data_IF_631657823728
#
_entry.id   IF_631657823728
#
_cell.length_a   1.000
_cell.length_b   1.000
_cell.length_c   1.000
_cell.angle_alpha   90.00
_cell.angle_beta   90.00
_cell.angle_gamma   90.00
#
_symmetry.space_group_name_H-M   'P 1'
#
loop_
_entity.id
_entity.type
_entity.pdbx_description
1 polymer ?
#
# COMPACT_ATOMS: atom_id res chain seq x y z
N UNK A 1 0.70 4.75 -13.79
CA UNK A 1 -0.45 3.62 -13.24
C UNK A 1 -1.99 4.71 -13.39
N UNK A 2 -2.62 3.64 -13.88
CA UNK A 2 -3.93 4.54 -14.01
C UNK A 2 -4.62 4.49 -13.16
N UNK A 3 -4.61 5.46 -11.93
CA UNK A 3 -4.96 5.74 -10.82
C UNK A 3 -6.55 4.87 -10.67
N UNK A 4 -7.57 5.76 -11.15
CA UNK A 4 -9.13 5.91 -11.84
C UNK A 4 -9.31 4.16 -11.88
N UNK A 5 -8.30 3.60 -12.55
CA UNK A 5 -8.60 1.94 -12.66
C UNK A 5 -8.83 0.95 -11.59
N UNK A 6 -7.93 1.48 -10.52
CA UNK A 6 -7.36 0.62 -9.44
C UNK A 6 -8.30 1.06 -8.19
N UNK A 7 -8.48 2.59 -8.24
CA UNK A 7 -9.65 3.02 -7.18
C UNK A 7 -11.25 1.74 -7.56
N UNK A 8 -11.18 2.33 -8.72
CA UNK A 8 -12.75 1.42 -9.16
C UNK A 8 -12.92 0.09 -7.99
N UNK A 9 -11.62 -0.47 -8.85
CA UNK A 9 -11.07 -2.04 -8.11
C UNK A 9 -11.43 -2.04 -6.33
N UNK A 10 -10.73 -1.02 -5.66
CA UNK A 10 -10.18 -0.77 -4.50
C UNK A 10 -12.06 -0.33 -4.07
N UNK A 11 -12.42 0.21 -5.12
CA UNK A 11 -14.52 0.66 -4.42
C UNK A 11 -14.58 -0.55 -4.15
N UNK A 12 -14.90 -1.71 -5.33
CA UNK A 12 -16.00 -2.42 -4.56
C UNK A 12 -15.08 -3.63 -4.15
N UNK A 13 -13.92 -3.72 -3.91
CA UNK A 13 -13.59 -4.39 -2.76
C UNK A 13 -14.09 -4.44 -1.20
N UNK A 14 -13.71 -2.73 -1.21
CA UNK A 14 -14.28 -2.11 0.26
C UNK A 14 -16.16 -2.68 0.64
N UNK A 15 -16.62 -2.67 -1.00
CA UNK A 15 -18.10 -2.57 -0.56
C UNK A 15 -17.97 -4.07 -0.28
N UNK A 16 -17.42 -4.79 -0.61
CA UNK A 16 -17.17 -6.86 -0.81
C UNK A 16 -17.00 -7.09 0.57
N UNK A 17 -16.65 -6.32 1.59
CA UNK A 17 -16.28 -6.41 3.05
C UNK A 17 -17.45 -7.26 3.50
N UNK A 18 -18.53 -6.51 3.56
CA UNK A 18 -19.58 -6.90 4.17
C UNK A 18 -20.04 -8.35 3.91
N UNK A 19 -19.91 -8.75 2.77
CA UNK A 19 -20.00 -9.87 2.54
C UNK A 19 -19.19 -11.06 2.99
N UNK A 20 -17.74 -10.62 3.20
CA UNK A 20 -17.01 -11.68 4.64
C UNK A 20 -17.65 -11.34 5.65
N UNK A 21 -18.22 -10.35 6.11
CA UNK A 21 -19.02 -10.39 7.20
C UNK A 21 -19.94 -11.51 7.55
N UNK A 22 -20.95 -10.94 6.69
CA UNK A 22 -22.08 -12.02 6.45
C UNK A 22 -22.23 -13.46 6.14
N UNK A 23 -20.71 -13.73 5.61
CA UNK A 23 -20.01 -15.11 4.90
C UNK A 23 -20.92 -15.51 3.74
N UNK A 24 -21.31 -14.69 2.86
CA UNK A 24 -22.12 -14.63 1.86
C UNK A 24 -21.18 -15.12 0.81
N UNK A 25 -20.16 -16.09 -0.09
CA UNK A 25 -19.17 -16.10 -0.43
C UNK A 25 -19.57 -15.94 -1.93
N UNK A 26 -20.74 -16.22 -2.03
CA UNK A 26 -21.43 -15.96 -4.10
C UNK A 26 -21.34 -14.40 -4.26
N UNK A 27 -21.75 -13.75 -2.89
CA UNK A 27 -21.54 -12.13 -3.25
C UNK A 27 -20.69 -11.15 -3.25
N UNK A 28 -19.46 -11.95 -2.46
CA UNK A 28 -18.02 -11.78 -2.21
C UNK A 28 -17.26 -11.80 -3.95
N UNK A 29 -17.41 -12.97 -4.49
CA UNK A 29 -16.73 -13.67 -5.70
C UNK A 29 -17.37 -12.68 -6.56
N UNK A 30 -18.63 -12.67 -7.01
CA UNK A 30 -19.32 -11.86 -7.53
C UNK A 30 -18.77 -10.51 -7.89
N UNK A 31 -18.89 -9.77 -6.71
CA UNK A 31 -18.47 -8.63 -7.00
C UNK A 31 -16.54 -8.08 -6.85
N UNK A 32 -15.74 -8.81 -6.19
CA UNK A 32 -14.77 -9.13 -6.53
C UNK A 32 -14.41 -9.30 -8.17
N UNK A 33 -15.19 -10.22 -8.60
CA UNK A 33 -15.22 -10.77 -10.36
C UNK A 33 -14.98 -9.39 -10.95
N UNK A 34 -16.18 -8.95 -10.49
CA UNK A 34 -16.62 -7.60 -11.64
C UNK A 34 -15.73 -6.56 -10.98
N UNK A 35 -14.77 -6.57 -10.17
CA UNK A 35 -13.08 -5.96 -9.54
C UNK A 35 -12.43 -6.07 -10.57
N UNK A 36 -11.85 -7.56 -11.13
CA UNK A 36 -11.02 -8.13 -12.07
C UNK A 36 -11.21 -7.22 -13.71
N UNK A 37 -12.26 -6.98 -13.72
CA UNK A 37 -13.13 -6.40 -15.30
C UNK A 37 -12.19 -4.89 -15.07
N UNK A 38 -11.83 -4.24 -14.12
CA UNK A 38 -11.21 -2.89 -13.56
C UNK A 38 -9.86 -3.10 -13.68
N UNK A 39 -8.86 -4.21 -12.71
CA UNK A 39 -8.23 -4.23 -12.17
C UNK A 39 -7.84 -5.95 -11.94
N UNK A 40 -6.49 -6.02 -12.93
CA UNK A 40 -6.33 -7.94 -13.06
C UNK A 40 -5.51 -7.94 -10.79
N UNK A 41 -5.22 -7.17 -10.60
CA UNK A 41 -4.81 -7.86 -8.47
C UNK A 41 -5.85 -7.85 -8.13
N UNK A 42 -7.16 -7.10 -8.27
CA UNK A 42 -8.72 -7.49 -7.74
C UNK A 42 -8.24 -9.42 -7.43
N UNK A 43 -7.71 -10.30 -8.24
CA UNK A 43 -7.51 -11.53 -7.69
C UNK A 43 -6.89 -11.75 -6.32
N UNK A 44 -6.09 -10.87 -6.09
CA UNK A 44 -5.44 -11.14 -4.66
C UNK A 44 -6.60 -10.85 -3.13
N UNK A 45 -7.70 -9.89 -4.04
CA UNK A 45 -9.19 -10.31 -2.65
C UNK A 45 -9.53 -11.66 -2.70
N UNK A 46 -9.51 -12.66 -3.84
CA UNK A 46 -10.32 -13.96 -3.31
C UNK A 46 -9.93 -14.88 -2.32
N UNK A 47 -8.37 -14.81 -2.27
CA UNK A 47 -8.01 -15.28 -1.24
C UNK A 47 -8.73 -15.25 0.35
N UNK A 48 -8.73 -14.06 0.56
CA UNK A 48 -9.10 -13.06 1.49
C UNK A 48 -10.74 -13.76 2.23
N UNK A 49 -10.95 -14.00 1.61
CA UNK A 49 -12.51 -14.51 1.82
C UNK A 49 -12.39 -15.64 3.38
N UNK A 50 -11.62 -16.33 2.98
CA UNK A 50 -11.14 -17.86 3.88
C UNK A 50 -11.11 -16.91 5.34
N UNK A 51 -10.21 -16.03 5.64
CA UNK A 51 -9.63 -15.70 6.78
C UNK A 51 -9.57 -14.13 7.10
N UNK A 52 -9.90 -13.68 6.61
CA UNK A 52 -10.16 -12.37 6.72
C UNK A 52 -10.66 -12.08 8.10
N UNK A 53 -12.09 -12.34 8.75
CA UNK A 53 -12.76 -12.53 9.84
C UNK A 53 -12.42 -13.17 10.96
N UNK A 54 -11.37 -13.95 10.56
CA UNK A 54 -10.49 -14.63 11.95
C UNK A 54 -9.75 -13.67 12.70
N UNK A 55 -9.58 -13.63 13.63
CA UNK A 55 -8.90 -13.22 14.92
C UNK A 55 -7.07 -14.29 14.65
N UNK A 56 -6.69 -13.27 14.25
CA UNK A 56 -5.26 -13.66 13.98
C UNK A 56 -4.78 -14.10 15.60
N UNK A 57 -3.80 -15.55 15.52
CA UNK A 57 -3.16 -15.54 16.78
C UNK A 57 -2.19 -14.48 17.02
N UNK A 58 -2.13 -13.89 18.30
CA UNK A 58 -0.85 -12.81 18.54
C UNK A 58 0.53 -13.19 18.28
N UNK A 59 1.04 -14.43 18.48
CA UNK A 59 2.00 -15.10 18.99
C UNK A 59 2.53 -14.95 16.64
N UNK A 60 1.62 -15.25 16.06
CA UNK A 60 1.73 -15.56 14.56
C UNK A 60 1.92 -13.76 14.09
N UNK A 61 0.74 -13.10 14.69
CA UNK A 61 1.07 -11.26 14.03
C UNK A 61 2.57 -10.50 14.41
N UNK A 62 3.22 -10.75 15.79
CA UNK A 62 4.48 -11.03 16.01
C UNK A 62 5.22 -11.52 15.65
N UNK A 63 5.50 -12.65 15.55
CA UNK A 63 6.61 -13.66 14.92
C UNK A 63 6.51 -13.06 13.33
N UNK A 64 5.59 -12.69 12.81
CA UNK A 64 5.77 -12.32 11.23
C UNK A 64 5.94 -10.80 10.94
N UNK A 65 5.83 -9.71 12.04
CA UNK A 65 5.46 -8.94 12.18
C UNK A 65 7.35 -8.48 12.40
N UNK A 66 7.73 -9.24 13.44
CA UNK A 66 9.61 -9.18 13.93
C UNK A 66 10.32 -9.84 12.74
N UNK A 67 9.83 -10.92 11.99
CA UNK A 67 10.74 -11.56 10.57
C UNK A 67 11.00 -10.76 9.34
N UNK A 68 9.51 -9.54 9.15
CA UNK A 68 9.46 -9.21 8.80
C UNK A 68 10.53 -8.06 8.59
N UNK A 69 10.57 -7.14 10.18
CA UNK A 69 11.70 -6.46 10.28
C UNK A 69 12.95 -6.72 9.95
N UNK A 70 13.07 -7.82 10.37
CA UNK A 70 14.39 -8.49 10.27
C UNK A 70 15.13 -8.55 8.73
N UNK A 71 14.12 -9.53 8.41
CA UNK A 71 14.55 -9.10 6.20
C UNK A 71 14.27 -8.21 5.47
N UNK A 72 13.69 -6.74 6.42
CA UNK A 72 13.88 -5.57 5.69
C UNK A 72 15.12 -4.94 5.95
N UNK A 73 15.22 -4.66 7.70
CA UNK A 73 16.47 -3.84 7.84
C UNK A 73 17.67 -5.43 7.76
N UNK A 74 17.69 -5.78 7.41
CA UNK A 74 19.07 -6.76 7.01
C UNK A 74 18.76 -7.29 5.41
N UNK A 75 18.19 -6.27 5.09
CA UNK A 75 18.31 -6.11 3.36
C UNK A 75 18.65 -7.95 2.57
N UNK A 76 17.78 -8.75 3.16
CA UNK A 76 18.03 -9.89 3.25
C UNK A 76 17.28 -9.95 1.61
N UNK A 77 17.80 -11.01 0.76
CA UNK A 77 17.33 -10.69 -0.83
C UNK A 77 16.65 -12.32 -0.72
N UNK A 78 15.29 -12.43 -0.55
CA UNK A 78 14.35 -13.67 -0.40
C UNK A 78 13.09 -13.74 -1.51
N UNK A 79 12.62 -12.20 -2.15
CA UNK A 79 11.56 -12.54 -3.09
C UNK A 79 12.58 -12.72 -4.23
N UNK A 80 13.54 -11.88 -4.98
CA UNK A 80 14.43 -12.01 -5.97
C UNK A 80 14.84 -13.48 -6.61
N UNK A 81 14.72 -14.82 -6.06
CA UNK A 81 14.97 -15.73 -6.45
C UNK A 81 13.42 -16.25 -6.77
N UNK A 82 12.62 -15.99 -5.87
CA UNK A 82 10.91 -16.35 -6.11
C UNK A 82 10.55 -15.82 -7.37
N UNK A 83 10.78 -14.27 -7.70
CA UNK A 83 10.53 -13.30 -8.54
C UNK A 83 11.13 -13.97 -10.01
N UNK A 84 12.19 -14.03 -10.10
CA UNK A 84 12.57 -15.01 -11.31
C UNK A 84 12.03 -16.27 -11.82
N UNK A 85 12.08 -17.17 -10.63
CA UNK A 85 11.14 -18.89 -10.63
C UNK A 85 10.04 -18.36 -11.88
N UNK A 86 9.14 -17.56 -10.85
CA UNK A 86 8.00 -17.21 -11.56
C UNK A 86 8.19 -16.81 -12.93
N UNK A 87 9.12 -15.80 -13.19
CA UNK A 87 8.86 -14.97 -14.53
C UNK A 87 9.30 -16.70 -15.88
N UNK A 88 9.91 -17.54 -15.47
CA UNK A 88 10.99 -17.76 -15.81
C UNK A 88 9.82 -19.22 -16.08
N UNK A 89 8.79 -19.39 -15.01
CA UNK A 89 7.76 -20.56 -15.25
C UNK A 89 6.73 -19.82 -16.24
N UNK A 90 6.23 -18.71 -16.15
CA UNK A 90 5.42 -17.81 -17.50
C UNK A 90 6.35 -17.70 -18.79
N UNK A 91 7.68 -18.00 -19.02
CA UNK A 91 8.73 -17.23 -20.09
C UNK A 91 8.56 -15.99 -20.71
N UNK A 92 8.80 -15.56 -21.96
CA UNK A 92 8.79 -14.87 -22.69
C UNK A 92 8.63 -13.42 -22.37
N UNK A 93 7.46 -12.40 -22.14
CA UNK A 93 7.95 -11.12 -21.67
C UNK A 93 7.74 -11.27 -19.83
N UNK A 94 7.29 -12.09 -19.24
CA UNK A 94 7.75 -11.88 -18.10
C UNK A 94 8.90 -12.26 -17.39
N UNK A 95 9.87 -13.44 -18.33
CA UNK A 95 11.17 -13.54 -17.42
C UNK A 95 11.81 -12.35 -17.77
N UNK A 96 11.94 -11.91 -19.06
CA UNK A 96 12.48 -10.60 -19.45
C UNK A 96 12.11 -9.17 -18.43
N UNK A 97 10.83 -9.28 -17.98
CA UNK A 97 10.51 -8.10 -17.03
C UNK A 97 11.23 -8.76 -15.19
N UNK A 98 11.07 -9.80 -15.21
CA UNK A 98 11.55 -10.23 -14.08
C UNK A 98 12.95 -9.90 -13.81
N UNK A 99 13.79 -10.48 -14.82
CA UNK A 99 15.04 -10.13 -14.71
C UNK A 99 15.37 -8.57 -15.06
N UNK A 100 14.82 -7.44 -15.68
CA UNK A 100 15.09 -6.30 -15.75
C UNK A 100 15.29 -5.48 -14.58
N UNK A 101 13.55 -6.03 -14.04
CA UNK A 101 13.20 -5.38 -12.67
C UNK A 101 14.52 -5.50 -11.32
N UNK A 102 14.91 -6.96 -11.66
CA UNK A 102 15.75 -7.51 -10.44
C UNK A 102 17.11 -6.74 -10.75
N UNK A 103 17.63 -7.04 -11.63
CA UNK A 103 19.07 -6.11 -12.16
C UNK A 103 19.18 -4.39 -12.06
N UNK A 104 18.19 -3.90 -12.15
CA UNK A 104 18.03 -2.37 -12.69
C UNK A 104 18.39 -1.45 -10.58
N UNK A 105 19.33 -1.04 -10.28
CA UNK A 105 19.67 -0.39 -9.33
C UNK A 105 18.67 0.55 -8.54
N UNK A 106 17.95 1.09 -9.92
CA UNK A 106 16.57 2.07 -9.21
C UNK A 106 15.30 1.01 -8.85
N UNK A 107 15.04 0.14 -9.32
CA UNK A 107 13.94 -0.85 -8.57
C UNK A 107 14.24 -2.06 -7.85
N UNK A 108 15.45 -2.27 -8.03
CA UNK A 108 16.39 -3.22 -6.33
C UNK A 108 17.00 -2.62 -5.33
N UNK A 109 16.66 -1.64 -5.30
CA UNK A 109 17.25 -0.59 -4.26
C UNK A 109 16.55 -1.09 -3.02
N UNK A 110 17.31 -1.34 -1.75
CA UNK A 110 16.93 -2.30 -0.64
C UNK A 110 16.34 -0.73 0.53
N UNK A 111 14.70 -0.40 0.51
CA UNK A 111 14.67 0.49 1.48
C UNK A 111 15.33 0.33 2.63
N UNK A 112 16.48 1.02 2.85
CA UNK A 112 16.59 1.16 4.50
C UNK A 112 15.81 1.67 5.46
N UNK A 113 16.06 2.34 6.51
CA UNK A 113 15.40 3.17 7.39
C UNK A 113 14.91 4.47 7.08
N UNK A 114 13.82 4.47 6.31
CA UNK A 114 13.48 5.69 5.68
C UNK A 114 12.31 6.67 6.62
N UNK A 115 11.95 7.53 6.52
CA UNK A 115 10.36 8.30 7.24
C UNK A 115 9.41 7.18 7.28
N UNK A 116 8.89 6.67 6.08
CA UNK A 116 8.03 5.49 5.62
C UNK A 116 8.43 4.19 6.36
N UNK A 117 9.04 3.79 6.72
CA UNK A 117 9.43 2.60 7.31
C UNK A 117 9.09 2.49 8.87
N UNK A 118 9.35 4.03 9.07
CA UNK A 118 9.18 4.43 11.07
C UNK A 118 8.12 4.35 11.46
N UNK A 119 7.12 5.27 10.12
CA UNK A 119 5.70 5.32 10.30
C UNK A 119 4.84 3.84 10.22
N UNK A 120 5.27 3.09 9.07
CA UNK A 120 4.65 2.45 8.82
C UNK A 120 5.03 1.00 10.39
N UNK A 121 6.06 1.00 11.00
CA UNK A 121 6.52 0.31 12.36
C UNK A 121 5.68 0.93 13.46
N UNK A 122 5.72 2.15 13.35
CA UNK A 122 5.22 2.76 14.83
C UNK A 122 3.39 2.49 14.52
N UNK A 123 3.22 2.94 13.75
CA UNK A 123 1.63 2.64 13.31
C UNK A 123 1.08 1.50 13.53
N UNK A 124 2.17 0.07 13.28
CA UNK A 124 1.66 -1.07 13.42
C UNK A 124 1.80 -1.31 15.12
N UNK A 125 2.28 -0.72 15.87
CA UNK A 125 2.70 -0.95 17.25
C UNK A 125 1.12 -0.17 17.64
N UNK A 126 1.29 0.88 17.22
CA UNK A 126 -0.09 1.84 18.17
C UNK A 126 -1.35 1.08 17.94
N UNK A 127 -1.69 0.90 16.28
CA UNK A 127 -2.76 0.00 15.97
C UNK A 127 -3.05 -1.35 17.06
N UNK A 128 -1.79 -2.46 17.20
CA UNK A 128 -1.99 -3.35 17.62
C UNK A 128 -2.14 -3.51 19.31
N UNK A 129 -1.74 -2.40 19.43
CA UNK A 129 -2.19 -1.78 21.02
C UNK A 129 -3.28 -1.36 20.81
N UNK A 130 -4.16 -0.44 20.35
CA UNK A 130 -4.85 -0.61 20.67
C UNK A 130 -6.44 -0.98 19.62
N UNK A 131 -6.11 -2.30 19.40
CA UNK A 131 -7.04 -2.71 19.00
C UNK A 131 -8.18 -3.17 19.89
N UNK A 132 -8.30 -3.50 21.39
CA UNK A 132 -9.12 -3.72 22.14
C UNK A 132 -10.12 -2.72 22.38
N UNK A 133 -9.75 -1.35 22.36
CA UNK A 133 -10.49 -0.42 22.67
C UNK A 133 -10.64 0.35 21.32
N UNK A 134 -10.02 -0.23 20.15
CA UNK A 134 -11.12 -0.13 19.08
C UNK A 134 -12.31 -1.08 19.03
N UNK A 135 -12.24 -2.32 19.25
CA UNK A 135 -12.95 -2.80 19.48
C UNK A 135 -14.72 -2.47 20.12
N UNK A 136 -14.22 -1.68 20.88
CA UNK A 136 -15.68 -1.21 22.47
C UNK A 136 -16.33 -0.20 20.92
N UNK A 137 -15.75 0.70 20.47
CA UNK A 137 -16.18 1.40 19.16
C UNK A 137 -16.66 0.42 18.22
N UNK A 138 -16.34 -0.33 17.50
CA UNK A 138 -16.59 -0.97 16.34
C UNK A 138 -17.88 -1.87 17.21
N UNK A 139 -17.92 -2.55 18.19
CA UNK A 139 -19.53 -3.68 18.36
C UNK A 139 -19.12 -4.70 17.64
N UNK A 140 -18.03 -5.27 16.54
CA UNK A 140 -18.67 -6.23 15.66
C UNK A 140 -17.32 -6.97 15.93
N UNK A 141 -16.67 -8.07 16.19
CA UNK A 141 -15.66 -8.49 16.35
C UNK A 141 -15.29 -9.08 14.85
N UNK A 142 -16.16 -9.47 13.98
CA UNK A 142 -15.48 -10.20 12.61
C UNK A 142 -15.34 -8.45 12.05
N UNK A 143 -15.81 -7.52 11.77
CA UNK A 143 -15.73 -6.59 11.25
C UNK A 143 -14.33 -6.02 11.55
N UNK A 144 -14.00 -5.77 13.15
CA UNK A 144 -12.52 -5.30 13.90
C UNK A 144 -11.59 -6.38 13.09
N UNK A 145 -11.81 -7.67 13.19
CA UNK A 145 -10.38 -8.46 12.57
C UNK A 145 -10.57 -8.31 11.16
N UNK A 146 -11.41 -8.00 10.33
CA UNK A 146 -11.44 -7.68 9.18
C UNK A 146 -10.06 -6.59 8.76
N UNK A 147 -10.55 -5.28 9.56
CA UNK A 147 -9.47 -3.95 9.48
C UNK A 147 -8.33 -4.65 10.05
N UNK A 148 -8.34 -4.70 11.16
CA UNK A 148 -6.65 -5.79 11.60
C UNK A 148 -6.33 -6.16 10.78
N UNK A 149 -6.68 -7.22 10.00
CA UNK A 149 -6.01 -8.34 9.21
C UNK A 149 -5.67 -7.56 7.89
N UNK A 150 -6.43 -6.80 7.07
CA UNK A 150 -5.96 -6.03 5.88
C UNK A 150 -4.84 -4.91 6.44
N UNK A 151 -4.98 -4.57 7.24
CA UNK A 151 -3.41 -4.04 7.92
C UNK A 151 -2.48 -4.54 8.46
N UNK A 152 -2.73 -5.40 8.58
CA UNK A 152 -1.78 -6.88 8.85
C UNK A 152 -1.25 -6.95 7.74
N UNK A 153 -1.80 -7.78 6.57
CA UNK A 153 -1.67 -7.91 5.35
C UNK A 153 -0.87 -6.86 4.67
N UNK A 154 -1.26 -5.53 4.85
CA UNK A 154 -0.36 -4.40 4.29
C UNK A 154 0.88 -4.04 4.66
N UNK A 155 0.86 -4.46 5.98
CA UNK A 155 2.31 -4.31 6.92
C UNK A 155 3.54 -5.81 6.46
N UNK A 156 2.70 -6.66 6.06
CA UNK A 156 3.73 -7.65 6.02
C UNK A 156 3.60 -7.42 4.55
N UNK A 157 3.06 -7.20 3.50
CA UNK A 157 3.43 -6.82 2.02
C UNK A 157 4.17 -5.86 2.04
N UNK A 158 4.30 -5.05 3.14
CA UNK A 158 5.37 -3.74 2.78
C UNK A 158 6.53 -4.14 3.56
N UNK A 159 6.92 -5.15 4.04
CA UNK A 159 8.07 -5.35 4.57
C UNK A 159 9.00 -6.59 4.03
N UNK A 160 8.00 -7.92 3.66
CA UNK A 160 8.28 -8.81 3.02
C UNK A 160 8.79 -8.26 1.05
N UNK A 161 7.76 -7.93 0.59
CA UNK A 161 8.53 -7.41 -0.30
C UNK A 161 9.35 -6.46 -0.97
N UNK A 162 10.25 -5.60 0.20
CA UNK A 162 11.13 -4.48 0.50
C UNK A 162 12.15 -4.27 -0.54
N UNK A 163 12.65 -5.39 -1.30
CA UNK A 163 13.54 -5.86 -2.37
C UNK A 163 13.06 -5.08 -3.66
N UNK A 164 11.67 -4.89 -3.66
CA UNK A 164 11.02 -4.17 -5.27
C UNK A 164 10.14 -3.45 -4.73
N UNK A 165 10.95 -2.24 -5.16
CA UNK A 165 10.09 -1.20 -5.22
C UNK A 165 8.10 -0.62 -6.18
N UNK A 166 8.69 -1.15 -6.82
CA UNK A 166 7.06 -1.49 -8.05
C UNK A 166 6.42 -2.68 -7.20
N UNK A 167 7.00 -3.90 -6.62
CA UNK A 167 5.97 -4.65 -5.89
C UNK A 167 5.75 -4.07 -4.68
N UNK A 168 6.16 -3.16 -3.79
CA UNK A 168 5.53 -2.84 -2.80
C UNK A 168 4.48 -1.68 -2.98
N UNK A 169 4.93 -0.66 -4.03
CA UNK A 169 3.42 0.57 -4.16
C UNK A 169 2.30 -0.19 -5.15
N UNK A 170 2.55 -1.53 -5.89
CA UNK A 170 1.05 -2.11 -5.91
C UNK A 170 0.53 -3.13 -5.13
N UNK A 171 1.46 -3.54 -4.08
CA UNK A 171 0.97 -4.53 -3.59
C UNK A 171 -0.09 -3.96 -1.98
N UNK A 172 0.70 -3.38 -1.84
CA UNK A 172 0.34 -2.50 -0.31
C UNK A 172 -0.90 -1.32 -0.46
N UNK A 173 -0.92 -0.63 -2.35
CA UNK A 173 -1.89 -0.26 -2.47
C UNK A 173 -3.28 -0.96 -2.73
N UNK A 174 -3.40 -2.20 -2.31
CA UNK A 174 -4.28 -2.76 -2.60
C UNK A 174 -5.02 -2.98 -1.06
N UNK A 175 -4.24 -2.31 -0.24
CA UNK A 175 -4.72 -2.95 1.23
C UNK A 175 -4.32 -1.88 2.15
N UNK A 176 -4.30 -0.44 1.46
CA UNK A 176 -3.99 0.71 1.61
C UNK A 176 -5.79 1.19 2.41
N UNK A 177 -6.83 0.75 2.33
CA UNK A 177 -8.17 1.21 2.73
C UNK A 177 -8.22 0.84 4.59
N UNK A 178 -6.98 -0.36 4.52
CA UNK A 178 -7.00 -0.55 6.36
C UNK A 178 -6.43 0.49 6.83
N UNK A 179 -6.11 1.57 6.37
CA UNK A 179 -5.00 2.78 6.92
C UNK A 179 -6.89 4.43 6.81
N UNK A 180 -7.12 4.06 5.82
CA UNK A 180 -8.37 5.01 6.14
C UNK A 180 -9.43 4.70 6.99
N UNK A 181 -9.87 3.34 7.25
CA UNK A 181 -10.66 3.01 8.34
C UNK A 181 -10.34 3.17 9.93
N UNK A 182 -9.12 2.36 9.79
CA UNK A 182 -8.67 2.37 11.38
C UNK A 182 -7.71 3.65 11.65
N UNK A 183 -7.04 4.53 10.86
CA UNK A 183 -6.83 6.41 11.57
C UNK A 183 -7.96 6.93 12.22
N UNK A 184 -9.41 6.60 11.50
CA UNK A 184 -9.85 7.40 12.41
C UNK A 184 -10.79 6.90 13.56
N UNK A 185 -11.03 5.24 13.45
CA UNK A 185 -11.00 4.77 15.11
C UNK A 185 -9.38 4.78 15.96
N UNK A 186 -8.72 4.98 15.90
CA UNK A 186 -7.29 5.59 16.45
C UNK A 186 -7.67 6.81 17.23
N UNK A 187 -8.35 7.63 16.52
CA UNK A 187 -8.08 9.23 16.42
C UNK A 187 -9.01 9.35 17.65
N UNK A 188 -10.62 8.83 17.92
CA UNK A 188 -11.68 8.51 18.98
C UNK A 188 -10.74 8.27 19.99
N UNK A 189 -10.24 6.84 20.23
CA UNK A 189 -10.17 5.95 21.28
C UNK A 189 -9.22 6.78 22.17
N UNK A 190 -8.28 7.91 20.61
CA UNK A 190 -6.67 8.87 21.74
C UNK A 190 -7.64 9.65 22.91
N UNK A 191 -6.79 10.00 24.32
CA UNK A 191 -6.93 11.07 25.16
C UNK A 191 -6.64 12.41 24.69
N UNK A 192 -7.30 13.57 24.84
CA UNK A 192 -7.03 15.43 24.24
C UNK A 192 -5.77 15.35 23.70
N UNK A 193 -5.11 15.41 24.97
CA UNK A 193 -4.24 15.54 24.22
C UNK A 193 -2.68 15.22 23.23
N UNK A 194 -3.21 13.82 23.40
CA UNK A 194 -2.37 12.57 22.09
C UNK A 194 -3.09 13.13 20.69
N UNK A 195 -4.35 13.15 21.07
CA UNK A 195 -5.14 13.59 19.59
C UNK A 195 -5.00 15.16 19.17
N UNK A 196 -4.38 15.68 19.65
CA UNK A 196 -3.74 17.21 19.08
C UNK A 196 -2.35 16.90 18.75
N UNK A 197 -1.65 15.88 19.35
CA UNK A 197 -0.38 15.78 19.08
C UNK A 197 -0.62 14.32 18.00
N UNK A 198 -1.35 13.92 17.91
CA UNK A 198 -1.94 12.98 16.78
C UNK A 198 -2.26 13.83 15.10
N UNK A 199 -3.11 15.00 15.34
CA UNK A 199 -4.05 15.89 14.31
C UNK A 199 -2.70 16.46 14.14
N UNK A 200 -1.41 17.06 14.73
CA UNK A 200 -0.68 18.05 14.30
C UNK A 200 0.54 17.32 13.26
N UNK A 201 0.63 16.39 14.06
CA UNK A 201 2.15 15.02 13.39
C UNK A 201 1.15 14.69 12.03
N UNK A 202 0.01 14.41 11.70
CA UNK A 202 -1.08 13.87 10.35
C UNK A 202 -0.76 15.40 9.79
N UNK A 203 -0.85 16.42 10.29
CA UNK A 203 -1.20 17.75 9.13
C UNK A 203 0.52 18.24 8.64
N UNK A 204 1.21 17.43 9.63
CA UNK A 204 2.78 18.01 9.20
C UNK A 204 3.29 16.56 7.90
N UNK A 205 2.93 15.38 8.22
CA UNK A 205 2.82 14.04 7.20
C UNK A 205 2.82 14.97 5.87
N UNK A 206 1.12 14.94 6.27
CA UNK A 206 0.34 15.46 4.56
C UNK A 206 0.99 16.69 3.40
N UNK A 207 1.80 17.47 4.72
CA UNK A 207 2.32 18.92 3.81
C UNK A 207 3.82 17.91 3.28
N UNK A 208 3.98 17.21 3.96
CA UNK A 208 5.61 16.50 3.43
C UNK A 208 5.45 15.48 2.36
N UNK A 209 4.61 14.83 2.13
CA UNK A 209 3.64 14.37 1.18
C UNK A 209 3.29 14.65 0.58
N UNK A 210 2.31 15.74 -0.37
CA UNK A 210 2.13 16.96 -0.65
C UNK A 210 3.75 17.22 -1.26
N UNK A 211 4.16 17.92 -1.08
CA UNK A 211 5.41 18.70 -1.01
C UNK A 211 6.34 17.62 -1.84
N UNK A 212 6.63 15.75 -1.27
CA UNK A 212 7.52 15.17 -1.99
C UNK A 212 6.26 14.31 -3.60
N UNK A 213 5.09 14.86 -3.51
CA UNK A 213 3.94 14.39 -4.80
C UNK A 213 4.24 15.40 -6.09
N UNK A 214 4.60 16.73 -5.24
CA UNK A 214 4.34 17.72 -6.97
C UNK A 214 5.37 18.30 -6.64
N UNK A 215 6.71 18.10 -5.96
CA UNK A 215 7.96 19.11 -6.45
C UNK A 215 8.67 18.29 -7.48
N UNK A 216 8.00 18.08 -8.96
CA UNK A 216 8.72 17.20 -9.79
C UNK A 216 8.37 18.67 -11.64
N UNK A 217 9.44 18.83 -11.68
CA UNK A 217 9.61 19.56 -12.98
C UNK A 217 8.15 19.40 -13.90
N UNK A 218 7.71 18.27 -14.17
CA UNK A 218 6.96 18.19 -15.23
C UNK A 218 5.42 17.82 -14.19
N UNK A 219 5.48 17.93 -13.25
CA UNK A 219 4.58 18.53 -12.37
C UNK A 219 3.99 19.62 -11.54
N UNK A 220 4.65 21.03 -11.77
CA UNK A 220 4.47 21.91 -11.88
C UNK A 220 3.13 22.67 -11.88
N UNK A 221 2.36 22.90 -11.43
CA UNK A 221 1.34 23.91 -11.62
C UNK A 221 1.20 24.67 -12.75
N UNK A 222 0.25 25.00 -13.80
CA UNK A 222 0.05 25.63 -14.89
C UNK A 222 -1.16 25.52 -14.65
N UNK A 223 -1.76 27.22 -14.78
CA UNK A 223 -3.32 27.30 -14.42
C UNK A 223 -3.55 27.54 -16.32
N UNK A 224 -4.77 26.60 -16.43
CA UNK A 224 -5.28 26.87 -17.35
C UNK A 224 -5.59 27.85 -18.22
N UNK A 225 -6.31 29.12 -17.63
CA UNK A 225 -6.79 30.22 -17.87
C UNK A 225 -5.49 31.01 -18.14
N UNK A 226 -4.66 31.13 -17.60
CA UNK A 226 -3.69 32.42 -17.71
C UNK A 226 -2.45 31.92 -18.34
N UNK A 227 -1.90 30.58 -18.49
CA UNK A 227 -0.71 29.86 -18.71
C UNK A 227 -0.56 29.29 -20.11
N UNK A 228 -2.09 28.83 -20.68
CA UNK A 228 -2.73 28.27 -21.94
C UNK A 228 -1.24 27.21 -21.77
N UNK A 229 -1.76 26.10 -21.08
CA UNK A 229 -0.78 24.58 -21.16
C UNK A 229 -0.79 23.95 -22.48
N UNK A 230 -0.10 23.69 -23.01
CA UNK A 230 -0.18 22.99 -24.63
C UNK A 230 1.23 21.99 -24.00
N UNK A 231 0.44 20.26 -24.79
CA UNK A 231 1.58 19.24 -24.81
C UNK A 231 2.43 18.97 -25.23
N UNK A 232 2.76 20.24 -26.13
CA UNK A 232 3.93 19.92 -26.74
C UNK A 232 4.81 20.68 -26.02
N UNK A 233 4.57 21.73 -25.12
CA UNK A 233 5.30 22.07 -24.35
C UNK A 233 5.58 21.66 -22.82
N UNK A 234 4.92 20.71 -22.52
CA UNK A 234 4.96 19.95 -21.57
C UNK A 234 6.15 18.35 -22.20
N UNK A 235 6.22 18.23 -23.57
CA UNK A 235 6.98 17.35 -23.95
C UNK A 235 8.45 18.15 -23.75
N UNK A 236 8.36 19.38 -24.42
CA UNK A 236 9.17 20.02 -24.57
C UNK A 236 10.05 19.76 -22.79
N UNK A 237 9.55 20.51 -22.51
CA UNK A 237 10.27 20.66 -20.85
C UNK A 237 10.35 19.04 -20.52
N UNK A 238 9.74 18.37 -20.62
CA UNK A 238 10.13 16.46 -20.05
C UNK A 238 11.44 16.53 -21.23
N UNK A 239 11.78 16.48 -22.56
CA UNK A 239 12.74 16.05 -22.76
C UNK A 239 14.47 17.13 -22.75
N UNK A 240 13.82 18.69 -22.49
CA UNK A 240 14.67 19.54 -22.37
C UNK A 240 15.70 18.95 -20.57
N UNK A 241 14.67 18.10 -19.73
CA UNK A 241 15.31 18.10 -18.46
C UNK A 241 15.06 16.07 -18.00
N UNK A 242 15.14 15.50 -19.07
CA UNK A 242 15.05 14.28 -19.44
C UNK A 242 16.23 13.51 -18.45
N UNK A 243 17.02 14.27 -18.43
CA UNK A 243 18.55 13.49 -17.59
C UNK A 243 18.12 13.38 -16.05
N UNK A 244 17.80 15.28 -16.21
CA UNK A 244 17.40 14.96 -14.10
C UNK A 244 15.61 14.58 -13.17
N UNK A 245 14.78 14.04 -14.72
CA UNK A 245 13.68 13.36 -14.45
C UNK A 245 14.30 11.87 -14.53
N UNK A 246 15.04 10.92 -15.21
CA UNK A 246 15.70 9.73 -15.19
C UNK A 246 17.02 9.87 -13.93
N UNK A 247 17.58 10.40 -13.74
CA UNK A 247 18.33 10.80 -12.17
C UNK A 247 18.18 11.80 -11.19
N UNK A 248 17.22 11.53 -10.82
CA UNK A 248 16.79 12.61 -9.88
C UNK A 248 17.45 12.70 -8.52
N UNK A 249 18.85 13.57 -8.61
CA UNK A 249 19.48 13.52 -7.56
C UNK A 249 18.20 13.17 -6.20
N UNK A 250 19.32 12.23 -5.32
CA UNK A 250 18.74 11.99 -4.18
C UNK A 250 18.86 13.11 -2.83
#
# INVERSE_FOLDING_TARGET
INLIRNSKAIFLFIYSLQFIKERNALKYFICNGIGLLFHSSSIFYFPLYFFLHKKLATAFVWGTFILGNVLYLGQIKFITPIVIAIGNFFGGFYAIMAEAYSKSSIYSSGYGITIGYLEKFLTFIIFYKSYDKIGEYIKDEKLLNIFFNLFFIFTTTYLFLSEYSVLIDRMTTLFVVSYWILYPYLYVVLNRVVKIIFTFVLLLFGILKMYKANNFIIRKYENILWNKPTISRAYFIFNKHIDKILTPKK
#
